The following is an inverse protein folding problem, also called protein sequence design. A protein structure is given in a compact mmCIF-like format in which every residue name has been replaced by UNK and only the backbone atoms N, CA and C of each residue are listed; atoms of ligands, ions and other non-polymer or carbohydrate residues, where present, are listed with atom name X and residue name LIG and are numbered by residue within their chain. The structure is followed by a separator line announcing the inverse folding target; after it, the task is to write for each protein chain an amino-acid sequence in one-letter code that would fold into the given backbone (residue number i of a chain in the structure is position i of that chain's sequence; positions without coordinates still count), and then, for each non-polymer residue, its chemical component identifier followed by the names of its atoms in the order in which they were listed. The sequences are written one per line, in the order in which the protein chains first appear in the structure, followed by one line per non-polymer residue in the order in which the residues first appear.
data_IF_562748560964
#
_entry.id   IF_562748560964
#
_cell.length_a   1.000
_cell.length_b   1.000
_cell.length_c   1.000
_cell.angle_alpha   90.00
_cell.angle_beta   90.00
_cell.angle_gamma   90.00
#
_symmetry.space_group_name_H-M   'P 1'
#
loop_
_entity.id
_entity.type
_entity.pdbx_description
1 polymer ?
#
# COMPACT_ATOMS: atom_id res chain seq x y z
N UNK A 1 3.08 -33.42 -3.36
CA UNK A 1 2.52 -33.22 -1.68
C UNK A 1 2.10 -31.44 -1.39
N UNK A 2 1.03 -31.82 -0.71
CA UNK A 2 -0.01 -30.44 -0.63
C UNK A 2 0.72 -30.25 0.32
N UNK A 3 1.11 -28.34 0.90
CA UNK A 3 1.49 -27.85 1.78
C UNK A 3 1.31 -27.61 3.04
N UNK A 4 -0.16 -28.29 3.22
CA UNK A 4 -1.14 -27.63 4.36
C UNK A 4 -1.47 -29.29 5.35
N UNK A 5 -1.02 -30.37 5.02
CA UNK A 5 -1.54 -31.56 4.96
C UNK A 5 -1.18 -31.72 6.98
N UNK A 6 0.21 -30.58 7.06
CA UNK A 6 0.57 -31.04 8.86
C UNK A 6 -0.12 -29.98 9.47
N UNK A 7 -1.38 -29.07 9.02
CA UNK A 7 -1.95 -27.88 9.78
C UNK A 7 -2.79 -28.62 10.86
N UNK A 8 -2.20 -28.55 12.53
CA UNK A 8 -2.79 -29.16 13.08
C UNK A 8 -4.09 -27.91 13.53
N UNK A 9 -5.59 -28.19 12.99
CA UNK A 9 -7.10 -27.08 13.60
C UNK A 9 -7.04 -27.53 14.62
N UNK A 10 -7.04 -26.29 15.32
CA UNK A 10 -8.23 -26.58 16.81
C UNK A 10 -8.38 -25.13 17.29
N UNK A 11 -8.83 -25.26 18.45
CA UNK A 11 -8.17 -24.07 19.33
C UNK A 11 -7.31 -24.29 21.05
N UNK A 12 -5.96 -23.37 20.71
CA UNK A 12 -4.67 -24.07 21.51
C UNK A 12 -5.22 -23.91 22.95
N UNK A 13 -5.43 -25.25 23.45
CA UNK A 13 -5.30 -25.61 25.13
C UNK A 13 -4.03 -25.25 26.01
N UNK A 14 -4.04 -24.62 26.53
CA UNK A 14 -2.61 -24.64 27.37
C UNK A 14 -2.82 -25.57 28.40
N UNK A 15 -1.60 -26.84 29.14
CA UNK A 15 -1.47 -26.84 30.34
C UNK A 15 -1.22 -26.22 31.39
N UNK A 16 -2.09 -25.63 31.99
CA UNK A 16 -0.95 -24.72 33.16
C UNK A 16 -2.21 -24.03 34.04
N UNK A 17 -1.56 -23.54 35.39
CA UNK A 17 -2.89 -22.70 35.80
C UNK A 17 -3.36 -21.72 35.35
N UNK A 18 -4.82 -22.00 34.79
CA UNK A 18 -5.81 -20.94 33.70
C UNK A 18 -5.20 -19.02 34.34
N UNK A 19 -4.83 -18.47 33.51
CA UNK A 19 -4.90 -17.45 34.08
C UNK A 19 -6.46 -16.61 33.42
N UNK A 20 -6.36 -15.68 35.14
CA UNK A 20 -8.30 -15.65 35.10
C UNK A 20 -8.58 -14.20 34.60
N UNK A 21 -8.29 -14.62 33.16
CA UNK A 21 -8.84 -13.95 31.94
C UNK A 21 -10.49 -14.30 31.50
N UNK A 22 -11.05 -13.29 32.18
CA UNK A 22 -12.70 -13.51 32.17
C UNK A 22 -13.10 -13.74 30.49
N UNK A 23 -13.14 -15.05 30.17
CA UNK A 23 -13.83 -15.68 29.37
C UNK A 23 -15.07 -14.77 28.72
N UNK A 24 -14.49 -13.68 28.04
CA UNK A 24 -15.61 -13.15 27.17
C UNK A 24 -15.35 -13.21 25.50
N UNK A 25 -16.80 -14.38 25.79
CA UNK A 25 -17.00 -14.72 24.69
C UNK A 25 -17.58 -14.04 23.61
N UNK A 26 -15.87 -13.40 22.52
CA UNK A 26 -16.88 -12.45 22.22
C UNK A 26 -17.31 -13.00 20.68
N UNK A 27 -18.61 -12.47 20.65
CA UNK A 27 -19.95 -12.54 19.63
C UNK A 27 -19.64 -12.11 18.61
N UNK A 28 -18.88 -12.64 17.37
CA UNK A 28 -18.68 -12.24 16.23
C UNK A 28 -20.15 -11.94 15.74
N UNK A 29 -20.15 -10.77 15.49
CA UNK A 29 -20.95 -9.53 14.84
C UNK A 29 -20.77 -10.10 13.01
N UNK A 30 -22.02 -10.61 12.16
CA UNK A 30 -21.85 -11.09 11.01
C UNK A 30 -21.26 -9.40 9.97
N UNK A 31 -20.18 -9.42 9.66
CA UNK A 31 -19.39 -8.36 8.43
C UNK A 31 -20.44 -8.22 7.12
N UNK A 32 -21.40 -6.97 7.25
CA UNK A 32 -21.95 -7.16 5.66
C UNK A 32 -20.23 -6.45 5.10
N UNK A 33 -20.78 -7.36 3.92
CA UNK A 33 -19.97 -7.48 2.41
C UNK A 33 -19.79 -5.98 2.10
N UNK A 34 -19.10 -5.29 2.37
CA UNK A 34 -18.70 -4.02 1.36
C UNK A 34 -18.37 -3.99 -0.02
N UNK A 35 -18.76 -3.93 -0.84
CA UNK A 35 -18.91 -3.87 -2.02
C UNK A 35 -17.46 -2.63 -2.82
N UNK A 36 -17.14 -1.70 -1.66
CA UNK A 36 -16.38 -0.43 -2.09
C UNK A 36 -15.21 -0.36 -2.28
N UNK A 37 -14.24 -1.82 -1.90
CA UNK A 37 -12.74 -2.25 -2.55
C UNK A 37 -12.63 -2.27 -3.68
N UNK A 38 -13.68 -3.15 -4.40
CA UNK A 38 -13.56 -3.20 -6.16
C UNK A 38 -13.18 -1.93 -7.02
N UNK A 39 -14.27 -0.75 -6.69
CA UNK A 39 -13.73 0.53 -7.37
C UNK A 39 -12.49 1.02 -7.27
N UNK A 40 -11.96 1.00 -6.50
CA UNK A 40 -10.59 1.40 -6.45
C UNK A 40 -9.59 0.43 -7.11
N UNK A 41 -9.36 -0.94 -7.13
CA UNK A 41 -8.27 -1.36 -8.01
C UNK A 41 -8.61 -1.31 -9.78
N UNK A 42 -9.77 -0.61 -9.77
CA UNK A 42 -10.46 -0.84 -11.14
C UNK A 42 -9.47 0.51 -11.94
N UNK A 43 -9.44 1.53 -11.37
CA UNK A 43 -9.29 2.62 -11.82
C UNK A 43 -7.44 2.74 -11.52
N UNK A 44 -6.49 2.15 -10.64
CA UNK A 44 -5.15 2.17 -10.68
C UNK A 44 -4.16 1.22 -12.31
N UNK A 45 -5.64 0.54 -12.99
CA UNK A 45 -4.66 -0.58 -14.07
C UNK A 45 -5.16 0.14 -15.49
N UNK A 46 -5.68 1.26 -15.84
CA UNK A 46 -6.38 1.97 -16.69
C UNK A 46 -5.37 3.27 -17.47
N UNK A 47 -4.98 3.93 -16.32
CA UNK A 47 -3.87 4.91 -16.72
C UNK A 47 -2.14 4.73 -17.22
N UNK A 48 -1.83 3.68 -17.66
CA UNK A 48 -0.20 3.13 -18.28
C UNK A 48 -0.74 2.54 -19.76
N UNK A 49 -0.82 3.01 -21.02
CA UNK A 49 -0.86 2.98 -22.38
C UNK A 49 1.23 2.73 -22.37
N UNK A 50 1.27 1.89 -21.46
CA UNK A 50 2.53 1.43 -22.67
C UNK A 50 2.27 0.57 -24.19
N UNK A 51 2.43 1.32 -24.62
CA UNK A 51 2.28 0.83 -26.27
C UNK A 51 3.94 1.25 -26.62
N UNK A 52 4.81 0.49 -26.51
CA UNK A 52 5.57 0.23 -27.56
C UNK A 52 5.79 -0.10 -29.01
N UNK A 53 6.26 0.83 -30.17
CA UNK A 53 6.33 0.60 -31.18
C UNK A 53 6.34 -0.63 -31.98
N UNK A 54 4.86 -0.86 -33.30
CA UNK A 54 5.37 -1.58 -34.12
C UNK A 54 4.41 -0.63 -34.97
N UNK A 55 4.90 -0.48 -36.64
CA UNK A 55 4.34 0.07 -37.07
C UNK A 55 3.13 -0.01 -38.25
N UNK A 56 2.02 0.59 -38.42
CA UNK A 56 1.44 0.82 -39.70
C UNK A 56 0.79 1.57 -39.72
N UNK A 57 1.15 2.13 -41.53
CA UNK A 57 0.35 3.02 -42.49
C UNK A 57 -1.17 3.10 -42.26
N UNK A 58 -1.93 4.17 -42.46
CA UNK A 58 -2.91 4.84 -43.36
C UNK A 58 -4.05 5.64 -42.38
N UNK A 59 -3.73 7.03 -42.56
CA UNK A 59 -4.94 7.86 -43.03
C UNK A 59 -6.44 8.14 -42.56
N UNK A 60 -6.80 9.45 -42.99
CA UNK A 60 -8.03 10.00 -42.50
C UNK A 60 -9.27 10.30 -41.34
N UNK A 61 -8.92 11.95 -41.30
CA UNK A 61 -9.96 12.63 -40.58
C UNK A 61 -10.88 12.39 -40.14
N UNK A 62 -11.16 12.90 -38.66
CA UNK A 62 -12.65 13.39 -38.17
C UNK A 62 -12.15 14.45 -37.11
N UNK A 63 -13.38 15.70 -37.70
CA UNK A 63 -13.55 16.53 -36.56
C UNK A 63 -14.35 16.34 -34.99
N UNK A 64 -13.63 17.63 -34.38
CA UNK A 64 -14.67 17.62 -32.99
C UNK A 64 -15.00 17.16 -31.88
N UNK A 65 -15.15 17.63 -30.61
CA UNK A 65 -15.65 18.13 -29.66
C UNK A 65 -15.45 17.17 -27.89
N UNK A 66 -14.61 17.58 -27.08
CA UNK A 66 -15.27 18.11 -26.12
C UNK A 66 -13.72 18.29 -25.24
N UNK A 67 -13.50 19.83 -25.11
CA UNK A 67 -13.15 20.38 -23.67
C UNK A 67 -14.22 20.63 -22.91
N UNK A 68 -14.06 19.37 -22.05
CA UNK A 68 -14.85 19.88 -20.67
C UNK A 68 -14.44 18.72 -19.97
N UNK A 69 -12.68 19.02 -18.98
CA UNK A 69 -12.81 19.15 -17.90
C UNK A 69 -11.89 19.64 -16.81
N UNK A 70 -12.40 21.22 -16.80
CA UNK A 70 -12.03 22.02 -15.71
C UNK A 70 -13.47 21.35 -14.69
N UNK A 71 -13.36 21.34 -13.41
CA UNK A 71 -14.13 21.64 -12.76
C UNK A 71 -15.24 20.36 -12.04
N UNK A 72 -14.09 19.43 -11.68
CA UNK A 72 -14.82 17.63 -11.33
C UNK A 72 -13.95 17.76 -9.77
N UNK A 73 -12.54 18.23 -9.77
CA UNK A 73 -12.07 18.01 -8.71
C UNK A 73 -11.99 18.40 -6.90
N UNK A 74 -13.14 19.60 -7.16
CA UNK A 74 -13.09 20.26 -5.53
C UNK A 74 -14.66 20.21 -5.08
N UNK A 75 -15.51 19.70 -5.39
CA UNK A 75 -16.97 19.54 -5.36
C UNK A 75 -16.99 18.24 -3.99
N UNK A 76 -15.93 17.21 -4.38
CA UNK A 76 -15.88 15.79 -3.53
C UNK A 76 -15.16 15.82 -2.16
N UNK A 77 -14.58 16.69 -2.39
CA UNK A 77 -13.09 16.52 -1.39
C UNK A 77 -14.16 17.02 -0.26
N UNK A 78 -14.82 17.70 -0.18
CA UNK A 78 -15.45 18.54 0.83
C UNK A 78 -16.51 17.21 1.82
N UNK A 79 -17.14 16.66 0.95
CA UNK A 79 -18.64 15.32 0.70
C UNK A 79 -18.15 14.19 1.50
N UNK A 80 -16.64 13.61 1.75
CA UNK A 80 -15.99 12.92 2.34
C UNK A 80 -15.72 13.30 3.55
N UNK A 81 -14.84 14.41 3.85
CA UNK A 81 -14.57 14.77 4.92
C UNK A 81 -15.37 15.12 5.60
N UNK A 82 -16.79 15.22 5.84
CA UNK A 82 -18.20 15.59 6.85
C UNK A 82 -18.41 14.12 7.27
N UNK A 83 -17.98 13.24 6.46
CA UNK A 83 -17.96 11.50 8.01
C UNK A 83 -17.22 11.31 8.24
N UNK A 84 -15.62 12.33 7.95
CA UNK A 84 -15.02 11.54 9.10
C UNK A 84 -15.17 12.05 10.60
N UNK A 85 -14.95 10.91 11.44
CA UNK A 85 -14.64 11.54 12.68
C UNK A 85 -13.09 12.21 12.70
N UNK A 86 -13.18 13.17 14.39
CA UNK A 86 -11.75 14.24 14.57
C UNK A 86 -10.89 13.69 14.39
N UNK A 87 -10.44 12.62 14.84
CA UNK A 87 -9.48 11.61 14.47
C UNK A 87 -9.06 10.89 13.75
N UNK A 88 -9.61 10.81 12.45
CA UNK A 88 -9.85 10.48 11.50
C UNK A 88 -9.07 11.81 10.53
N UNK A 89 -10.09 13.03 10.66
CA UNK A 89 -9.24 14.11 9.71
C UNK A 89 -7.86 14.52 10.52
N UNK A 90 -7.79 14.24 11.53
CA UNK A 90 -6.42 14.84 12.28
C UNK A 90 -5.49 13.99 11.56
N UNK A 91 -5.38 12.23 11.34
CA UNK A 91 -4.84 11.63 11.00
C UNK A 91 -4.19 11.90 9.37
N UNK A 92 -4.93 11.75 8.38
CA UNK A 92 -5.36 12.25 7.56
C UNK A 92 -4.17 13.61 6.86
N UNK A 93 -4.53 14.63 7.41
CA UNK A 93 -3.53 16.03 7.62
C UNK A 93 -2.58 15.59 8.15
N UNK A 94 -2.21 14.82 9.58
CA UNK A 94 -0.93 14.30 9.17
C UNK A 94 -0.32 13.54 8.31
N UNK A 95 -0.57 12.72 7.62
CA UNK A 95 -0.20 11.43 6.59
C UNK A 95 0.22 12.73 5.30
N UNK A 96 -0.70 13.48 5.06
CA UNK A 96 -0.31 14.74 3.97
C UNK A 96 0.70 15.31 4.37
N UNK A 97 0.88 16.08 5.60
CA UNK A 97 1.97 16.50 6.11
C UNK A 97 3.87 16.00 5.86
N UNK A 98 3.42 14.86 6.56
CA UNK A 98 4.15 13.84 6.01
C UNK A 98 4.86 13.70 4.66
N UNK A 99 3.59 13.00 3.78
CA UNK A 99 3.91 12.73 2.27
C UNK A 99 4.03 13.75 1.61
N UNK A 100 3.88 15.07 2.29
CA UNK A 100 4.51 16.17 1.29
C UNK A 100 5.93 16.33 1.36
N UNK A 101 6.35 16.27 2.64
CA UNK A 101 7.87 16.37 2.99
C UNK A 101 8.66 15.44 2.58
N UNK A 102 7.84 13.82 2.50
CA UNK A 102 8.80 12.87 1.66
C UNK A 102 8.49 13.06 -0.38
N UNK A 103 8.01 13.37 -0.64
CA UNK A 103 7.47 13.70 -1.97
C UNK A 103 8.58 14.91 -2.19
N UNK A 104 8.98 15.77 -1.21
CA UNK A 104 9.55 16.55 -1.43
C UNK A 104 11.36 16.18 -2.05
N UNK A 105 11.57 15.40 -1.00
CA UNK A 105 13.02 14.73 -1.21
C UNK A 105 12.94 13.56 -1.96
N UNK A 106 11.76 12.81 -2.35
CA UNK A 106 11.78 11.78 -3.25
C UNK A 106 11.90 12.40 -4.83
N UNK A 107 10.95 13.82 -5.07
CA UNK A 107 11.23 14.52 -5.96
C UNK A 107 12.26 15.23 -6.33
N UNK A 108 13.28 15.30 -5.63
CA UNK A 108 14.68 15.67 -5.19
C UNK A 108 15.76 14.98 -6.83
N UNK A 109 15.14 13.39 -6.53
CA UNK A 109 15.97 12.04 -7.01
C UNK A 109 15.60 11.77 -7.99
N UNK A 110 16.17 11.43 -9.22
CA UNK A 110 16.16 10.19 -10.20
C UNK A 110 16.19 9.12 -10.26
N UNK A 111 15.61 8.06 -10.52
CA UNK A 111 15.31 6.65 -10.22
C UNK A 111 16.87 6.39 -10.41
N UNK A 112 18.06 6.67 -11.40
CA UNK A 112 19.08 6.58 -11.35
C UNK A 112 19.52 6.55 -10.16
N UNK A 113 19.67 8.15 -9.54
CA UNK A 113 20.38 7.95 -7.92
C UNK A 113 19.78 7.25 -7.22
N UNK A 114 18.20 6.80 -7.24
CA UNK A 114 17.72 5.80 -6.38
C UNK A 114 18.26 4.38 -6.40
N UNK A 115 18.50 3.81 -7.70
CA UNK A 115 19.39 2.93 -8.16
C UNK A 115 20.62 2.77 -7.24
N UNK A 116 22.07 3.83 -7.44
CA UNK A 116 22.60 3.96 -7.09
C UNK A 116 22.84 4.09 -5.60
N UNK A 117 22.14 4.89 -4.74
CA UNK A 117 21.69 4.89 -3.46
C UNK A 117 21.89 3.37 -3.22
N UNK A 118 20.35 2.96 -3.47
CA UNK A 118 20.25 1.22 -3.24
C UNK A 118 21.37 0.52 -3.64
N UNK A 119 22.20 0.33 -4.69
CA UNK A 119 23.42 -0.33 -4.71
C UNK A 119 24.76 -0.14 -3.95
N UNK A 120 24.62 1.54 -3.49
CA UNK A 120 25.52 1.52 -2.14
C UNK A 120 25.03 1.45 -0.94
N UNK A 121 24.05 0.95 -0.61
CA UNK A 121 23.43 0.61 0.74
C UNK A 121 23.76 -0.76 0.71
N UNK A 122 23.50 -1.56 -0.46
CA UNK A 122 23.69 -3.14 -0.33
C UNK A 122 25.38 -3.33 -0.48
N UNK A 123 26.04 -2.25 -0.90
CA UNK A 123 27.71 -2.68 -0.74
C UNK A 123 28.13 -2.28 0.82
N UNK A 124 27.47 -1.49 1.31
CA UNK A 124 27.87 -1.14 2.86
C UNK A 124 27.02 -2.10 3.66
N UNK A 125 26.18 -3.23 3.16
CA UNK A 125 25.80 -4.01 4.32
C UNK A 125 26.78 -4.58 4.64
N UNK A 126 26.68 -5.37 5.67
CA UNK A 126 27.46 -6.62 6.35
C UNK A 126 27.42 -7.93 5.37
N UNK A 127 28.30 -8.64 5.44
CA UNK A 127 27.99 -10.32 4.86
C UNK A 127 27.87 -10.91 6.11
N UNK A 128 28.02 -10.69 6.75
CA UNK A 128 27.89 -11.59 7.93
C UNK A 128 27.30 -10.58 9.27
N UNK A 129 25.90 -10.94 9.56
CA UNK A 129 25.63 -10.38 11.05
C UNK A 129 25.63 -11.28 12.13
N UNK A 130 26.57 -12.05 12.40
CA UNK A 130 27.39 -12.60 13.69
C UNK A 130 28.38 -12.34 13.74
N UNK A 131 28.28 -12.36 15.21
CA UNK A 131 29.36 -11.47 16.03
C UNK A 131 30.33 -13.12 16.19
N UNK A 132 31.63 -12.45 15.59
CA UNK A 132 32.60 -13.44 15.31
C UNK A 132 33.81 -14.14 16.76
N UNK A 133 33.25 -15.40 16.62
CA UNK A 133 33.82 -15.97 17.84
C UNK A 133 35.05 -15.98 18.48
N UNK A 134 34.83 -14.71 19.88
CA UNK A 134 36.47 -14.31 20.55
C UNK A 134 36.52 -15.73 21.17
N UNK A 135 37.69 -16.29 20.90
CA UNK A 135 38.46 -16.98 21.92
C UNK A 135 39.12 -16.62 22.93
N UNK A 136 39.66 -17.23 24.17
CA UNK A 136 40.08 -16.44 25.34
C UNK A 136 41.21 -16.85 25.39
N UNK A 137 41.74 -15.53 25.04
CA UNK A 137 42.99 -15.24 25.28
C UNK A 137 43.67 -15.13 26.54
#
# INVERSE_FOLDING_TARGET
MSAYDNVVGGKLKLKGKALDVKAAGIKKKKKKEKKDYVQISQVTENEFPIDGGSGSVDDSTKEESRDATKSAGEENAGRWDDHLTPAERRYIEQRERIDMHKMAKTANKSHRDRIEDFNQYLANMSEHYDIPKVGPG
#
